data_IF_786529874053
#
_entry.id   IF_786529874053
#
_cell.length_a   1.000
_cell.length_b   1.000
_cell.length_c   1.000
_cell.angle_alpha   90.00
_cell.angle_beta   90.00
_cell.angle_gamma   90.00
#
_symmetry.space_group_name_H-M   'P 1'
#
loop_
_entity.id
_entity.type
_entity.pdbx_description
1 polymer ?
#
# COMPACT_ATOMS: atom_id res chain seq x y z
N UNK A 1 4.54 -10.48 5.73
CA UNK A 1 4.80 -10.21 4.37
C UNK A 1 4.79 -9.11 3.45
N UNK A 2 5.27 -8.52 2.59
CA UNK A 2 5.05 -6.77 2.07
C UNK A 2 4.20 -7.65 0.79
N UNK A 3 2.83 -7.64 0.85
CA UNK A 3 2.44 -7.61 -0.65
C UNK A 3 2.11 -6.63 -1.61
N UNK A 4 2.18 -7.14 -3.19
CA UNK A 4 2.46 -6.14 -4.47
C UNK A 4 3.12 -5.49 -4.36
N UNK A 5 4.65 -5.71 -3.43
CA UNK A 5 6.10 -4.69 -3.84
C UNK A 5 6.78 -5.45 -4.35
N UNK A 6 7.01 -4.77 -5.89
CA UNK A 6 8.12 -5.02 -6.23
C UNK A 6 9.61 -4.26 -6.03
N UNK A 7 9.29 -3.02 -5.34
CA UNK A 7 10.08 -2.28 -5.15
C UNK A 7 10.96 -2.37 -3.62
N UNK A 8 11.12 -3.27 -3.37
CA UNK A 8 11.66 -3.69 -1.99
C UNK A 8 11.59 -2.83 -1.12
N UNK A 9 10.91 -1.51 -1.00
CA UNK A 9 11.30 -0.14 -0.23
C UNK A 9 10.53 -0.67 1.13
N UNK A 10 9.64 -1.13 2.00
CA UNK A 10 9.05 -1.64 2.69
C UNK A 10 9.84 -2.69 3.21
N UNK A 11 9.60 -3.85 2.47
CA UNK A 11 10.40 -4.78 2.67
C UNK A 11 11.50 -4.75 3.88
N UNK A 12 13.14 -4.06 2.95
CA UNK A 12 13.92 -3.19 3.55
C UNK A 12 14.02 -2.62 4.76
N UNK A 13 12.91 -1.81 5.02
CA UNK A 13 12.85 -1.07 6.23
C UNK A 13 12.19 -1.55 7.11
N UNK A 14 10.93 -2.95 7.03
CA UNK A 14 10.75 -3.85 7.88
C UNK A 14 12.35 -4.79 8.70
N UNK A 15 12.88 -5.08 7.45
CA UNK A 15 13.94 -6.05 7.32
C UNK A 15 15.35 -5.13 8.37
N UNK A 16 14.97 -3.99 8.05
CA UNK A 16 16.61 -3.29 9.03
C UNK A 16 15.77 -2.98 10.30
N UNK A 17 13.87 -3.04 10.55
CA UNK A 17 13.72 -3.53 12.07
C UNK A 17 13.94 -4.96 12.46
N UNK A 18 14.56 -5.32 12.00
CA UNK A 18 15.24 -6.98 12.89
C UNK A 18 13.12 -7.84 12.70
N UNK A 19 12.87 -7.35 11.12
CA UNK A 19 11.76 -8.82 11.02
C UNK A 19 12.21 -9.53 10.04
N UNK A 20 11.69 -11.19 9.96
CA UNK A 20 11.91 -11.49 8.66
C UNK A 20 10.60 -11.22 7.74
N UNK A 21 11.55 -10.22 7.20
CA UNK A 21 10.60 -9.38 5.86
C UNK A 21 10.74 -9.95 4.45
N UNK A 22 9.87 -10.72 3.91
CA UNK A 22 9.33 -10.81 2.62
C UNK A 22 8.80 -10.36 1.95
N UNK A 23 9.05 -9.63 0.48
CA UNK A 23 7.96 -9.28 -0.34
C UNK A 23 7.29 -10.22 -1.65
N UNK A 24 6.23 -9.70 -1.90
CA UNK A 24 5.34 -10.76 -2.68
C UNK A 24 4.82 -10.04 -4.27
N UNK A 25 5.39 -10.48 -5.20
CA UNK A 25 4.79 -9.49 -6.45
C UNK A 25 4.83 -10.65 -7.61
N UNK A 26 3.69 -10.24 -8.63
CA UNK A 26 3.85 -10.95 -9.95
C UNK A 26 5.21 -10.43 -10.81
N UNK A 27 5.83 -9.24 -10.84
CA UNK A 27 6.74 -8.64 -11.35
C UNK A 27 7.87 -8.96 -10.40
N UNK A 28 9.41 -8.90 -10.66
CA UNK A 28 10.67 -9.17 -10.28
C UNK A 28 10.41 -7.80 -9.04
N UNK A 29 11.46 -8.51 -7.92
CA UNK A 29 11.76 -7.23 -7.06
C UNK A 29 12.92 -6.82 -8.11
N UNK A 30 12.98 -5.04 -7.44
CA UNK A 30 13.93 -4.02 -8.06
C UNK A 30 15.70 -4.51 -7.32
N UNK A 31 15.40 -5.35 -6.56
CA UNK A 31 17.32 -5.74 -5.80
C UNK A 31 16.62 -6.99 -5.69
N UNK A 32 18.01 -8.06 -4.95
CA UNK A 32 17.87 -8.92 -4.49
C UNK A 32 17.43 -8.80 -3.20
N UNK A 33 17.34 -10.45 -2.44
CA UNK A 33 16.73 -10.86 -1.53
C UNK A 33 15.63 -11.13 -1.65
N UNK A 34 14.66 -11.45 -0.09
CA UNK A 34 13.86 -12.14 0.28
C UNK A 34 12.59 -12.06 -0.56
N UNK A 35 12.19 -12.43 -1.79
CA UNK A 35 10.98 -12.05 -2.33
C UNK A 35 10.53 -13.19 -3.34
N UNK A 36 8.87 -13.47 -3.22
CA UNK A 36 8.46 -14.67 -3.86
C UNK A 36 7.76 -14.22 -5.38
N UNK A 37 7.70 -14.72 -5.89
CA UNK A 37 7.82 -14.00 -7.39
C UNK A 37 5.98 -14.76 -7.48
N UNK A 38 5.15 -14.75 -7.21
CA UNK A 38 3.49 -15.09 -7.35
C UNK A 38 2.65 -14.57 -7.02
N UNK A 39 1.49 -15.25 -7.19
CA UNK A 39 0.24 -14.12 -6.66
C UNK A 39 0.03 -14.40 -5.53
N UNK A 40 -0.37 -13.10 -4.95
CA UNK A 40 0.01 -12.96 -3.09
C UNK A 40 -0.95 -14.00 -2.71
N UNK A 41 -2.22 -14.22 -3.69
CA UNK A 41 -3.61 -14.93 -3.26
C UNK A 41 -2.95 -16.62 -2.65
N UNK A 42 -2.01 -16.96 -3.62
CA UNK A 42 -1.38 -18.44 -3.22
C UNK A 42 -0.58 -18.93 -2.26
N UNK A 43 0.00 -17.25 -1.42
CA UNK A 43 0.56 -17.60 -0.36
C UNK A 43 -0.03 -17.20 1.25
N UNK A 44 -1.42 -16.58 1.10
CA UNK A 44 -1.98 -15.99 2.19
C UNK A 44 -2.25 -17.08 3.07
N UNK A 45 -2.24 -17.91 2.97
CA UNK A 45 -2.60 -18.83 4.24
C UNK A 45 -1.21 -19.06 4.93
N UNK A 46 -0.22 -18.71 4.43
CA UNK A 46 0.98 -19.91 4.77
C UNK A 46 1.62 -19.36 6.31
N UNK A 47 0.78 -18.41 7.13
CA UNK A 47 1.16 -18.50 8.75
C UNK A 47 1.82 -17.37 9.35
N UNK A 48 1.45 -16.01 8.14
CA UNK A 48 2.52 -14.72 8.19
C UNK A 48 1.65 -14.09 9.16
N UNK A 49 2.50 -13.20 10.14
CA UNK A 49 2.08 -12.49 11.35
C UNK A 49 1.40 -11.35 10.64
N UNK A 50 2.34 -11.08 9.97
CA UNK A 50 1.40 -9.25 9.11
C UNK A 50 1.71 -9.20 7.92
N UNK A 51 0.86 -8.62 7.20
CA UNK A 51 0.71 -8.29 5.92
C UNK A 51 0.72 -6.62 5.26
N UNK A 52 1.54 -5.94 5.39
CA UNK A 52 1.42 -4.80 4.50
C UNK A 52 1.12 -4.56 2.84
N UNK A 53 0.08 -4.23 2.59
CA UNK A 53 -0.14 -5.01 0.96
C UNK A 53 -0.36 -3.33 0.49
N UNK A 54 0.10 -3.35 -1.01
CA UNK A 54 0.11 -2.37 -1.86
C UNK A 54 -1.12 -2.99 -3.59
N UNK A 55 -1.71 -3.08 -3.26
CA UNK A 55 -2.78 -3.77 -4.70
C UNK A 55 -2.48 -2.68 -6.10
N UNK A 56 -2.57 -2.92 -6.86
CA UNK A 56 -2.83 -2.72 -7.78
C UNK A 56 -3.85 -1.33 -8.07
N UNK A 57 -4.13 0.16 -8.15
CA UNK A 57 -4.71 0.85 -7.92
C UNK A 57 -5.35 1.09 -9.57
N UNK A 58 -4.90 0.79 -10.51
CA UNK A 58 -5.54 0.96 -11.91
C UNK A 58 -6.41 1.11 -12.14
N UNK A 59 -7.29 0.20 -11.83
CA UNK A 59 -9.17 0.44 -11.33
C UNK A 59 -9.63 0.60 -9.69
N UNK A 60 -9.11 0.90 -9.26
CA UNK A 60 -9.57 1.48 -7.94
C UNK A 60 -9.69 3.20 -7.73
N UNK A 61 -8.19 3.42 -8.24
CA UNK A 61 -8.62 5.09 -8.02
C UNK A 61 -9.57 6.01 -8.37
N UNK A 62 -9.68 7.04 -8.18
CA UNK A 62 -10.72 8.11 -8.84
C UNK A 62 -10.24 8.59 -9.87
N UNK A 63 -9.48 8.36 -10.13
CA UNK A 63 -8.37 8.98 -11.29
C UNK A 63 -8.93 8.31 -12.24
N UNK A 64 -8.89 6.64 -11.99
CA UNK A 64 -9.59 5.79 -12.96
C UNK A 64 -10.88 6.28 -13.93
N UNK A 65 -11.91 6.67 -12.61
CA UNK A 65 -13.39 7.02 -13.21
C UNK A 65 -13.70 7.14 -14.29
N UNK A 66 -12.46 8.24 -15.23
CA UNK A 66 -12.93 8.61 -16.01
C UNK A 66 -12.94 7.71 -17.28
N UNK A 67 -12.32 7.20 -16.97
CA UNK A 67 -12.17 5.35 -18.35
C UNK A 67 -13.29 4.50 -18.20
N UNK A 68 -14.21 4.76 -17.34
CA UNK A 68 -15.10 3.92 -17.39
C UNK A 68 -16.49 3.66 -18.30
N UNK A 69 -16.87 5.14 -18.39
CA UNK A 69 -18.10 5.87 -19.01
C UNK A 69 -17.90 4.76 -20.49
N UNK A 70 -19.59 4.19 -20.56
CA UNK A 70 -19.27 2.99 -21.65
C UNK A 70 -18.68 1.97 -22.00
N UNK A 71 -17.50 1.58 -20.75
CA UNK A 71 -16.65 0.83 -21.12
C UNK A 71 -17.00 -0.64 -19.76
N UNK A 72 -17.45 -1.38 -20.30
CA UNK A 72 -18.19 -2.85 -19.40
C UNK A 72 -17.19 -3.72 -18.84
N UNK A 73 -15.88 -3.73 -20.05
CA UNK A 73 -14.68 -4.36 -19.45
C UNK A 73 -13.70 -4.06 -18.50
N UNK A 74 -13.66 -2.40 -17.98
CA UNK A 74 -13.29 -1.76 -17.20
C UNK A 74 -14.49 -1.99 -15.93
N UNK A 75 -15.57 -2.36 -15.78
CA UNK A 75 -16.08 -2.40 -14.82
C UNK A 75 -15.91 -3.79 -14.13
N UNK A 76 -15.83 -5.02 -15.13
CA UNK A 76 -14.93 -6.42 -14.68
C UNK A 76 -13.86 -6.17 -13.59
N UNK A 77 -12.96 -4.88 -14.52
CA UNK A 77 -11.53 -5.58 -14.15
C UNK A 77 -11.79 -4.79 -12.44
N UNK A 78 -12.63 -3.40 -12.75
CA UNK A 78 -12.87 -3.36 -11.12
C UNK A 78 -13.21 -4.05 -10.28
N UNK A 79 -14.69 -4.65 -10.74
CA UNK A 79 -14.70 -6.21 -9.66
C UNK A 79 -13.78 -6.93 -9.32
N UNK A 80 -12.89 -7.42 -10.54
CA UNK A 80 -11.99 -8.14 -9.82
C UNK A 80 -11.07 -7.62 -8.96
N UNK A 81 -10.45 -6.40 -9.38
CA UNK A 81 -9.82 -5.57 -7.78
C UNK A 81 -10.22 -5.23 -6.97
N UNK A 82 -11.46 -5.28 -6.64
CA UNK A 82 -12.25 -5.30 -5.55
C UNK A 82 -12.29 -6.42 -4.99
N UNK A 83 -12.66 -7.56 -5.37
CA UNK A 83 -12.42 -9.11 -4.75
C UNK A 83 -10.93 -9.45 -4.45
N UNK A 84 -9.82 -8.89 -4.76
CA UNK A 84 -8.05 -9.11 -4.70
C UNK A 84 -8.40 -8.10 -3.55
N UNK A 85 -8.66 -6.52 -3.43
CA UNK A 85 -9.24 -6.12 -2.44
C UNK A 85 -9.30 -6.80 -0.97
N UNK A 86 -10.66 -7.77 -1.67
CA UNK A 86 -11.64 -7.84 -0.08
C UNK A 86 -10.65 -9.38 0.12
N UNK A 87 -10.02 -10.02 -0.41
CA UNK A 87 -8.83 -11.05 -0.13
C UNK A 87 -7.95 -11.12 0.74
N UNK A 88 -7.49 -9.68 0.53
CA UNK A 88 -6.27 -9.07 1.34
C UNK A 88 -6.86 -8.40 2.56
N UNK A 89 -8.23 -8.10 2.91
CA UNK A 89 -7.97 -7.46 4.18
C UNK A 89 -9.01 -8.15 5.00
N UNK A 90 -9.70 -9.85 3.98
CA UNK A 90 -9.77 -10.78 5.10
C UNK A 90 -8.96 -11.53 5.24
N UNK A 91 -7.68 -12.00 4.88
CA UNK A 91 -6.91 -12.69 5.05
C UNK A 91 -6.57 -13.33 6.29
N UNK A 92 -6.31 -14.71 7.16
CA UNK A 92 -6.10 -14.86 8.12
C UNK A 92 -4.68 -14.02 8.87
N UNK A 93 -4.48 -13.28 8.77
CA UNK A 93 -3.76 -12.86 9.16
C UNK A 93 -3.81 -11.82 10.28
N UNK A 94 -3.28 -11.50 11.20
CA UNK A 94 -3.71 -10.59 12.71
C UNK A 94 -3.44 -9.31 12.19
N UNK A 95 -2.15 -8.75 11.61
CA UNK A 95 -1.72 -7.65 11.67
C UNK A 95 -2.08 -7.65 9.92
N UNK A 96 -2.72 -6.02 9.30
CA UNK A 96 -2.64 -6.14 8.00
C UNK A 96 -2.71 -4.92 8.13
N UNK A 97 -1.99 -3.83 6.98
CA UNK A 97 -2.27 -2.92 6.81
C UNK A 97 -2.14 -2.84 4.99
N UNK A 98 -3.55 -2.21 4.86
CA UNK A 98 -3.54 -2.32 3.23
C UNK A 98 -3.40 -0.62 3.02
N UNK A 99 -2.55 -0.07 1.73
CA UNK A 99 -2.18 0.60 1.40
C UNK A 99 -2.96 1.43 -0.18
N UNK A 100 -3.87 2.35 0.08
CA UNK A 100 -3.88 2.85 -1.59
C UNK A 100 -4.40 4.06 -1.56
N UNK A 101 -4.48 4.74 -2.93
CA UNK A 101 -4.90 5.70 -3.40
C UNK A 101 -6.17 6.47 -2.93
N UNK A 102 -6.58 7.36 -2.54
CA UNK A 102 -8.03 7.60 -2.67
C UNK A 102 -8.94 6.91 -4.08
N UNK A 103 -9.65 6.13 -3.70
CA UNK A 103 -10.60 5.41 -4.59
C UNK A 103 -11.97 4.58 -3.84
N UNK A 104 -12.34 3.58 -4.97
CA UNK A 104 -13.69 2.56 -4.75
C UNK A 104 -13.50 2.02 -3.36
N UNK A 105 -12.04 1.50 -3.39
CA UNK A 105 -12.07 0.46 -1.36
C UNK A 105 -12.92 1.64 -0.40
N UNK A 106 -12.79 3.07 -0.14
CA UNK A 106 -13.74 3.80 0.70
C UNK A 106 -15.65 3.42 0.33
N UNK A 107 -15.45 3.02 -0.90
CA UNK A 107 -17.28 3.10 -1.15
C UNK A 107 -17.85 1.33 -1.49
N UNK A 108 -16.82 0.31 -1.68
CA UNK A 108 -17.54 -0.49 -1.72
C UNK A 108 -17.31 -1.73 -0.69
N UNK A 109 -16.45 -1.23 0.13
CA UNK A 109 -15.34 -2.08 1.07
C UNK A 109 -15.82 -1.18 2.25
N UNK A 110 -14.71 -0.51 3.04
CA UNK A 110 -15.11 0.24 3.82
C UNK A 110 -14.26 1.90 4.14
N UNK A 111 -14.55 2.30 4.99
CA UNK A 111 -13.48 3.83 4.97
C UNK A 111 -12.48 3.01 5.54
N UNK A 112 -11.12 3.95 5.32
CA UNK A 112 -9.85 3.92 5.58
C UNK A 112 -10.12 4.31 6.96
N UNK A 113 -9.17 3.79 8.09
CA UNK A 113 -8.71 4.04 9.33
C UNK A 113 -8.13 5.30 9.05
N UNK A 114 -7.23 5.91 8.34
CA UNK A 114 -6.51 7.03 8.06
C UNK A 114 -5.76 7.47 6.55
N UNK A 115 -5.82 8.55 6.75
CA UNK A 115 -5.12 9.05 5.44
C UNK A 115 -3.75 9.46 5.78
N UNK A 116 -2.81 9.15 5.30
CA UNK A 116 -1.58 10.24 5.72
C UNK A 116 -1.33 10.89 4.72
N UNK A 117 0.06 11.73 4.39
CA UNK A 117 1.10 12.29 3.67
C UNK A 117 2.22 11.89 3.24
N UNK A 118 2.94 11.76 2.67
CA UNK A 118 4.43 11.88 2.40
C UNK A 118 5.29 12.78 3.00
N UNK A 119 4.42 14.14 3.21
CA UNK A 119 5.33 15.25 3.67
C UNK A 119 4.57 15.47 5.29
N UNK A 120 4.12 14.60 5.83
CA UNK A 120 3.84 13.97 7.44
C UNK A 120 5.73 12.93 8.02
N UNK A 121 6.19 12.88 6.67
CA UNK A 121 7.07 11.96 7.03
C UNK A 121 8.55 12.06 5.87
N UNK A 122 8.76 13.51 6.03
CA UNK A 122 10.12 14.38 5.65
C UNK A 122 10.53 14.34 3.81
N UNK A 123 8.92 13.98 3.25
CA UNK A 123 9.11 13.73 1.90
C UNK A 123 8.08 15.13 1.23
N UNK A 124 8.60 16.10 1.00
CA UNK A 124 7.90 17.30 0.66
C UNK A 124 6.68 17.17 -0.69
N UNK A 125 6.24 16.26 -0.74
CA UNK A 125 5.24 16.26 -1.71
C UNK A 125 3.92 15.44 -1.17
N UNK A 126 2.84 16.22 -1.90
CA UNK A 126 1.45 15.63 -1.70
C UNK A 126 1.20 15.10 -2.08
N UNK A 127 0.46 13.69 -1.50
CA UNK A 127 -0.35 12.50 -2.16
C UNK A 127 -0.99 11.74 -1.57
N UNK A 128 -2.44 12.55 -1.10
CA UNK A 128 -3.26 11.59 -0.24
C UNK A 128 -3.56 10.22 -0.25
N UNK A 129 -2.99 9.60 0.67
CA UNK A 129 -2.95 7.75 0.74
C UNK A 129 -4.13 7.50 1.84
N UNK A 130 -4.76 6.12 1.70
CA UNK A 130 -5.38 5.74 2.72
C UNK A 130 -4.93 4.59 3.21
N UNK A 131 -4.87 4.43 4.94
CA UNK A 131 -4.81 2.69 5.53
C UNK A 131 -5.78 2.52 5.85
N UNK A 132 -6.28 1.19 5.52
CA UNK A 132 -6.81 -0.19 6.21
C UNK A 132 -6.14 -0.91 6.89
N UNK A 133 -6.62 -0.72 7.94
CA UNK A 133 -5.32 -1.48 8.99
C UNK A 133 -6.93 -2.60 9.76
N UNK A 134 -5.82 -3.42 10.34
CA UNK A 134 -6.33 -4.73 11.10
C UNK A 134 -5.34 -4.97 12.31
N UNK A 135 -5.69 -4.72 13.26
CA UNK A 135 -4.66 -5.53 14.53
C UNK A 135 -3.36 -4.22 14.64
N UNK A 136 -3.46 -3.17 13.87
CA UNK A 136 -2.10 -2.25 13.86
C UNK A 136 -2.89 -0.84 14.44
N UNK A 137 -2.05 -0.17 15.23
CA UNK A 137 -2.55 1.38 15.38
C UNK A 137 -2.12 2.49 14.10
N UNK A 138 -2.95 3.40 14.60
CA UNK A 138 -2.56 4.44 13.52
C UNK A 138 -1.38 4.44 13.23
N UNK A 139 -0.64 5.23 12.12
CA UNK A 139 0.63 5.28 11.73
C UNK A 139 0.71 6.87 11.94
N UNK A 140 1.63 7.33 12.70
CA UNK A 140 1.74 8.64 13.51
C UNK A 140 2.89 9.05 12.52
N UNK A 141 2.71 10.83 11.86
CA UNK A 141 3.71 11.60 11.66
C UNK A 141 5.28 11.21 12.41
N UNK A 142 6.36 11.14 11.41
CA UNK A 142 7.63 11.05 12.20
C UNK A 142 8.54 12.30 11.89
N UNK A 143 7.93 13.05 10.76
CA UNK A 143 8.99 14.37 10.21
C UNK A 143 7.91 15.09 9.02
N UNK A 144 7.48 16.45 9.99
CA UNK A 144 6.53 16.94 9.07
C UNK A 144 7.22 18.02 8.31
N UNK A 145 7.13 18.76 6.96
CA UNK A 145 7.67 18.74 6.03
C UNK A 145 6.81 19.83 5.16
N UNK A 146 7.04 21.12 4.49
CA UNK A 146 6.06 21.85 3.79
C UNK A 146 5.96 21.41 2.38
N UNK A 147 4.90 20.81 1.57
CA UNK A 147 4.40 20.06 0.85
C UNK A 147 5.05 21.21 -0.37
N UNK A 148 6.02 21.00 -1.68
CA UNK A 148 5.94 21.31 -2.39
C UNK A 148 4.68 21.36 -3.63
N UNK A 149 4.40 22.49 -4.57
CA UNK A 149 3.28 22.67 -5.63
C UNK A 149 3.72 23.28 -6.69
N UNK A 150 3.59 22.76 -7.92
CA UNK A 150 4.12 23.53 -9.33
C UNK A 150 2.44 24.02 -9.77
N UNK A 151 2.36 25.35 -10.07
CA UNK A 151 1.51 26.04 -10.25
C UNK A 151 1.41 26.03 -12.31
N UNK A 152 0.34 25.48 -12.91
CA UNK A 152 0.43 25.44 -14.35
C UNK A 152 -0.41 26.67 -14.96
N UNK A 153 1.08 27.16 -15.04
CA UNK A 153 1.17 28.85 -15.49
C UNK A 153 -0.47 29.36 -16.52
N UNK A 154 -1.16 28.21 -17.40
CA UNK A 154 -2.19 28.49 -18.52
C UNK A 154 -3.36 28.04 -17.53
N UNK A 155 -3.62 27.32 -16.62
CA UNK A 155 -4.95 26.12 -16.02
C UNK A 155 -4.83 27.59 -14.33
N UNK A 156 -3.94 27.99 -14.15
CA UNK A 156 -3.46 28.65 -12.80
C UNK A 156 -4.17 27.22 -11.57
N UNK A 157 -3.81 26.04 -11.94
CA UNK A 157 -3.81 25.36 -10.73
C UNK A 157 -2.56 24.80 -10.48
N UNK A 158 -2.71 24.31 -9.39
CA UNK A 158 -1.32 23.80 -8.36
C UNK A 158 -1.65 22.45 -8.53
N UNK A 159 -0.60 21.98 -8.82
CA UNK A 159 -0.29 20.35 -8.67
C UNK A 159 1.16 19.93 -7.59
N UNK A 160 0.57 18.49 -7.33
CA UNK A 160 1.92 18.18 -6.14
C UNK A 160 3.04 17.78 -8.07
N UNK A 161 4.24 17.80 -7.28
CA UNK A 161 5.60 17.81 -8.62
C UNK A 161 4.98 16.27 -9.26
N UNK A 162 4.48 15.35 -8.55
CA UNK A 162 4.81 13.96 -8.92
C UNK A 162 3.12 13.84 -10.00
N UNK A 163 2.33 14.37 -9.58
CA UNK A 163 1.05 14.95 -10.38
C UNK A 163 1.45 15.56 -11.52
N UNK A 164 2.03 16.49 -11.81
CA UNK A 164 2.44 17.31 -12.98
C UNK A 164 3.51 16.80 -13.76
N UNK A 165 4.07 16.36 -13.47
CA UNK A 165 5.07 15.49 -14.06
C UNK A 165 4.42 14.08 -15.18
N UNK A 166 3.99 13.20 -14.38
CA UNK A 166 3.14 11.77 -14.70
C UNK A 166 1.87 12.25 -15.60
N UNK A 167 1.35 13.08 -15.51
CA UNK A 167 -0.13 13.60 -15.97
C UNK A 167 -0.04 13.64 -17.31
N UNK A 168 0.72 13.36 -18.26
CA UNK A 168 0.90 13.55 -19.65
C UNK A 168 1.31 12.32 -20.30
N UNK A 169 1.53 11.07 -19.40
CA UNK A 169 2.06 9.79 -20.11
C UNK A 169 1.62 9.01 -19.58
N UNK A 170 0.60 7.99 -20.08
CA UNK A 170 0.10 6.29 -20.12
C UNK A 170 0.88 5.15 -20.20
N UNK A 171 2.02 5.57 -19.73
CA UNK A 171 3.44 4.78 -19.97
C UNK A 171 3.21 4.10 -18.85
N UNK A 172 3.41 2.69 -18.92
CA UNK A 172 3.46 1.84 -17.38
C UNK A 172 4.21 2.03 -16.55
N UNK A 173 5.08 2.43 -16.79
CA UNK A 173 6.72 2.72 -16.13
C UNK A 173 6.63 3.91 -15.48
N UNK A 174 5.51 5.07 -15.70
CA UNK A 174 4.88 5.92 -14.60
C UNK A 174 4.22 5.73 -13.45
N UNK A 175 3.09 4.55 -13.82
CA UNK A 175 2.62 3.55 -13.01
C UNK A 175 3.55 3.00 -11.99
N UNK A 176 4.25 2.42 -11.88
CA UNK A 176 5.69 2.09 -10.84
C UNK A 176 6.12 3.04 -10.42
N UNK A 177 6.64 4.08 -10.99
CA UNK A 177 7.21 5.54 -10.20
C UNK A 177 6.26 6.13 -9.31
N UNK A 178 5.02 5.89 -9.53
CA UNK A 178 3.97 6.62 -9.27
C UNK A 178 3.57 5.63 -7.60
N UNK A 179 4.06 4.26 -7.86
CA UNK A 179 3.64 3.01 -6.81
C UNK A 179 4.36 2.59 -5.91
N UNK A 180 5.79 3.62 -6.00
CA UNK A 180 6.47 3.27 -5.25
C UNK A 180 6.41 4.03 -3.86
N UNK A 181 6.63 3.52 -2.76
CA UNK A 181 6.30 3.81 -1.32
C UNK A 181 7.80 4.41 -1.25
N UNK A 182 7.59 5.43 -0.28
CA UNK A 182 8.31 6.89 -0.07
C UNK A 182 9.06 6.38 1.49
N UNK A 183 10.45 6.34 1.45
CA UNK A 183 11.57 5.57 2.08
C UNK A 183 11.22 6.50 3.64
N UNK A 184 10.37 7.73 3.57
CA UNK A 184 9.93 8.21 4.87
C UNK A 184 8.77 7.20 5.28
N UNK A 185 7.39 7.25 5.08
CA UNK A 185 6.79 6.35 4.76
C UNK A 185 7.15 4.94 5.38
N UNK A 186 7.63 4.37 4.86
CA UNK A 186 8.17 2.77 4.74
C UNK A 186 9.02 2.72 6.33
N UNK A 187 10.17 3.23 6.52
CA UNK A 187 11.26 3.83 8.23
C UNK A 187 9.61 3.69 9.09
N UNK A 188 8.45 4.80 8.47
CA UNK A 188 7.55 5.12 9.86
C UNK A 188 6.55 3.87 9.95
N UNK A 189 6.37 3.21 8.69
CA UNK A 189 5.79 1.82 9.20
C UNK A 189 6.55 0.86 10.01
N UNK A 190 7.59 0.98 9.36
CA UNK A 190 8.67 -0.08 10.01
C UNK A 190 9.24 0.05 11.49
N UNK A 191 9.54 1.30 12.08
CA UNK A 191 9.75 1.57 13.25
C UNK A 191 8.33 1.57 14.02
N UNK A 192 7.11 1.97 13.81
CA UNK A 192 6.14 1.68 14.76
C UNK A 192 5.32 0.68 14.76
N UNK A 193 5.20 -0.34 13.55
CA UNK A 193 4.45 -1.53 13.30
C UNK A 193 5.54 -2.37 13.83
N UNK A 194 6.62 -2.56 13.51
CA UNK A 194 7.89 -3.82 13.76
C UNK A 194 7.43 -4.31 15.47
N UNK A 195 7.83 -3.51 16.25
CA UNK A 195 7.59 -3.44 17.73
C UNK A 195 6.49 -4.64 18.13
N UNK A 196 5.35 -4.61 17.19
CA UNK A 196 4.06 -5.23 18.05
C UNK A 196 4.18 -6.70 17.62
N UNK A 197 4.97 -6.69 16.43
CA UNK A 197 4.66 -8.08 15.88
C UNK A 197 6.17 -9.06 16.84
N UNK A 198 6.79 -8.03 17.14
CA UNK A 198 7.81 -8.99 18.40
C UNK A 198 7.28 -9.53 19.88
N UNK A 199 6.24 -8.27 20.28
CA UNK A 199 5.65 -8.87 21.54
C UNK A 199 4.45 -10.08 21.58
N UNK A 200 4.07 -10.11 20.56
CA UNK A 200 2.68 -11.22 20.12
C UNK A 200 3.84 -12.89 19.89
N UNK A 201 5.09 -12.28 19.97
CA UNK A 201 5.63 -14.03 19.97
C UNK A 201 5.40 -14.58 21.24
N UNK A 202 5.63 -13.61 22.32
CA UNK A 202 5.83 -13.95 23.59
C UNK A 202 4.39 -14.67 24.61
N UNK A 203 3.44 -14.59 23.68
CA UNK A 203 2.29 -14.69 24.02
C UNK A 203 1.70 -16.56 23.86
N UNK A 204 2.03 -17.71 23.88
CA UNK A 204 1.28 -18.52 23.64
C UNK A 204 -0.04 -18.35 23.21
N UNK A 205 -0.63 -18.43 22.22
CA UNK A 205 -1.91 -18.92 21.91
C UNK A 205 -2.29 -20.40 22.22
N UNK A 206 -3.45 -20.26 23.16
CA UNK A 206 -4.09 -21.60 23.85
C UNK A 206 -4.24 -22.42 22.81
N UNK A 207 -3.69 -23.94 22.55
CA UNK A 207 -4.22 -24.72 21.52
C UNK A 207 -5.91 -24.88 21.50
N UNK A 208 -6.25 -24.91 20.25
CA UNK A 208 -7.99 -24.37 19.67
C UNK A 208 -8.28 -25.82 20.42
N UNK A 209 -9.32 -26.00 21.51
CA UNK A 209 -9.99 -26.92 21.81
C UNK A 209 -11.06 -27.11 21.06
N UNK A 210 -10.75 -28.46 20.12
CA UNK A 210 -11.73 -28.97 19.27
C UNK A 210 -12.60 -29.51 20.28
N UNK A 211 -14.07 -29.36 20.08
CA UNK A 211 -14.87 -29.75 20.41
C UNK A 211 -15.54 -30.34 19.44
#
# INVERSE_FOLDING_TARGET
MIACEYSATVREAFAAAGCDAWSCDILPSKIPGKHLQCDVRDILYDGWDAMIAFPPCTFITVTANRSFVNNPERWEQRLEAMKFVYDLLNAPIEFIALENPVGAISTWIRQPDQYIQPFFFGHPVSKKTGLWLKGLPLLKPTKIVEPEWITDKTAGKRYSPIHYKTSSTNRPEVALLRGKTFEGVAAAMAGQWAPLLFLNVVSPTPPALHR
#
